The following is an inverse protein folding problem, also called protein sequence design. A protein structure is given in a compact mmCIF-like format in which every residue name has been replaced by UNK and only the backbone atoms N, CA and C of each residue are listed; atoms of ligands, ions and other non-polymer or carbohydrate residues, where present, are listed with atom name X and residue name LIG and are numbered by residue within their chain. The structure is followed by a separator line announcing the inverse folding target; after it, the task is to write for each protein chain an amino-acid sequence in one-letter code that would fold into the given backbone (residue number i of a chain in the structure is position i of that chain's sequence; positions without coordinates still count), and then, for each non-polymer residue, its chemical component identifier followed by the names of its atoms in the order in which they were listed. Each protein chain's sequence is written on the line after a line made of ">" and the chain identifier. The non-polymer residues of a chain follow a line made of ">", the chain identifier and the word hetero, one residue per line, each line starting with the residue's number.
data_IF_571737118282
#
_entry.id   IF_571737118282
#
_cell.length_a   1.000
_cell.length_b   1.000
_cell.length_c   1.000
_cell.angle_alpha   90.00
_cell.angle_beta   90.00
_cell.angle_gamma   90.00
#
_symmetry.space_group_name_H-M   'P 1'
#
loop_
_entity.id
_entity.type
_entity.pdbx_description
1 polymer ?
#
# COMPACT_ATOMS: atom_id res chain seq x y z
N UNK A 1 15.78 -11.58 -14.91
CA UNK A 1 14.08 -11.41 -14.84
C UNK A 1 13.80 -9.99 -15.56
N UNK A 2 12.62 -10.21 -16.50
CA UNK A 2 12.43 -8.85 -17.03
C UNK A 2 11.24 -7.95 -16.20
N UNK A 3 11.76 -7.10 -15.44
CA UNK A 3 10.50 -6.47 -14.40
C UNK A 3 9.30 -5.95 -15.63
N UNK A 4 8.14 -6.72 -15.04
CA UNK A 4 6.88 -6.19 -15.42
C UNK A 4 6.76 -5.25 -15.62
N UNK A 5 6.27 -4.48 -17.04
CA UNK A 5 5.82 -3.21 -17.61
C UNK A 5 4.88 -2.48 -16.65
N UNK A 6 4.39 -3.03 -16.46
CA UNK A 6 3.06 -2.36 -15.27
C UNK A 6 3.35 -2.08 -13.75
N UNK A 7 4.43 -2.51 -13.66
CA UNK A 7 5.43 -2.16 -11.67
C UNK A 7 5.46 -1.40 -11.39
N UNK A 8 5.72 -0.47 -12.26
CA UNK A 8 6.61 0.79 -11.98
C UNK A 8 5.40 1.95 -11.88
N UNK A 9 4.26 2.04 -13.03
CA UNK A 9 3.45 2.24 -12.98
C UNK A 9 2.15 1.94 -11.35
N UNK A 10 2.40 0.67 -11.01
CA UNK A 10 1.37 0.19 -10.37
C UNK A 10 2.22 1.30 -9.10
N UNK A 11 3.65 1.02 -8.38
CA UNK A 11 3.99 1.85 -7.49
C UNK A 11 3.84 3.71 -7.53
N UNK A 12 3.84 4.01 -8.55
CA UNK A 12 3.90 5.44 -8.25
C UNK A 12 2.66 5.81 -7.94
N UNK A 13 1.58 5.07 -8.73
CA UNK A 13 -0.25 5.05 -8.39
C UNK A 13 -0.06 4.70 -6.94
N UNK A 14 0.29 3.54 -6.17
CA UNK A 14 0.26 3.26 -4.90
C UNK A 14 1.15 4.54 -3.66
N UNK A 15 2.47 4.94 -4.24
CA UNK A 15 2.88 6.22 -3.65
C UNK A 15 1.75 7.74 -3.80
N UNK A 16 1.25 7.88 -5.08
CA UNK A 16 -0.02 9.10 -4.55
C UNK A 16 -0.71 8.96 -4.07
N UNK A 17 -1.49 7.71 -4.18
CA UNK A 17 -2.64 7.22 -2.87
C UNK A 17 -2.10 7.51 -1.45
N UNK A 18 -0.87 7.06 -1.35
CA UNK A 18 -0.61 7.58 -0.02
C UNK A 18 -0.32 8.42 0.09
N UNK A 19 0.11 9.25 -0.15
CA UNK A 19 0.53 10.74 -0.46
C UNK A 19 -0.82 11.24 0.23
N UNK A 20 -1.93 11.20 -0.45
CA UNK A 20 -3.31 11.86 -0.83
C UNK A 20 -3.72 11.48 0.44
N UNK A 21 -3.51 10.14 1.20
CA UNK A 21 -4.09 9.39 2.71
C UNK A 21 -3.30 10.29 3.49
N UNK A 22 -1.97 10.60 3.77
CA UNK A 22 -1.40 11.11 4.66
C UNK A 22 -1.59 12.57 4.46
N UNK A 23 -1.77 13.06 3.81
CA UNK A 23 -1.91 14.57 3.49
C UNK A 23 -3.42 14.55 4.18
N UNK A 24 -4.56 13.93 3.60
CA UNK A 24 -5.67 14.01 4.49
C UNK A 24 -5.72 13.73 6.18
N UNK A 25 -5.33 12.65 6.61
CA UNK A 25 -4.91 12.57 7.54
C UNK A 25 -4.57 14.11 8.62
N UNK A 26 -3.82 14.34 7.94
CA UNK A 26 -2.87 16.15 8.09
C UNK A 26 -3.77 16.75 8.50
N UNK A 27 -5.51 17.16 7.40
CA UNK A 27 -5.97 17.91 7.34
C UNK A 27 -7.31 17.09 8.54
N UNK A 28 -7.45 16.13 8.78
CA UNK A 28 -8.67 15.79 9.48
C UNK A 28 -7.67 15.97 11.23
N UNK A 29 -6.98 15.81 11.45
CA UNK A 29 -5.94 16.33 12.42
C UNK A 29 -6.31 17.66 12.73
N UNK A 30 -5.86 18.56 11.99
CA UNK A 30 -5.80 20.02 11.88
C UNK A 30 -7.25 20.54 12.01
N UNK A 31 -7.95 19.89 11.62
CA UNK A 31 -9.36 20.87 11.53
C UNK A 31 -10.35 20.16 13.16
N UNK A 32 -9.90 18.73 13.46
CA UNK A 32 -10.47 18.39 14.79
C UNK A 32 -10.12 19.16 16.13
N UNK A 33 -9.35 20.34 15.92
CA UNK A 33 -9.46 21.58 17.15
C UNK A 33 -10.77 22.11 17.06
N UNK A 34 -12.07 21.84 16.68
CA UNK A 34 -13.69 22.29 17.15
C UNK A 34 -14.77 21.63 16.48
N UNK A 35 -14.63 20.41 16.04
CA UNK A 35 -15.84 19.58 16.02
C UNK A 35 -15.76 17.78 16.54
N UNK A 36 -17.43 17.57 17.12
CA UNK A 36 -17.85 16.47 17.83
C UNK A 36 -17.06 15.30 16.59
N UNK A 37 -17.15 14.72 15.48
CA UNK A 37 -16.89 13.75 14.88
C UNK A 37 -16.20 14.21 14.05
N UNK A 38 -14.99 13.35 13.96
CA UNK A 38 -14.01 13.31 13.08
C UNK A 38 -14.05 12.67 11.76
N UNK A 39 -14.36 13.07 10.85
CA UNK A 39 -14.64 12.46 9.37
C UNK A 39 -13.53 11.86 8.70
N UNK A 40 -13.37 10.59 8.89
CA UNK A 40 -11.95 9.65 8.67
C UNK A 40 -12.15 9.83 7.13
N UNK A 41 -12.40 11.30 6.30
CA UNK A 41 -12.08 10.84 4.95
C UNK A 41 -10.45 10.10 4.66
N UNK A 42 -9.68 10.35 5.56
CA UNK A 42 -8.45 9.68 5.20
C UNK A 42 -8.50 8.06 4.81
N UNK A 43 -9.83 7.65 5.85
CA UNK A 43 -9.70 5.79 5.45
C UNK A 43 -10.44 5.48 4.33
N UNK A 44 -11.29 6.06 3.54
CA UNK A 44 -11.35 5.78 2.03
C UNK A 44 -10.18 5.87 1.08
N UNK A 45 -9.09 6.47 1.13
CA UNK A 45 -7.65 6.56 0.41
C UNK A 45 -6.75 5.75 0.54
N UNK A 46 -6.80 5.13 2.29
CA UNK A 46 -6.04 4.50 2.44
C UNK A 46 -6.60 2.50 2.34
N UNK A 47 -7.72 2.59 1.90
CA UNK A 47 -8.68 1.40 1.41
C UNK A 47 -8.11 1.23 -0.18
N UNK A 48 -8.13 2.56 -1.08
CA UNK A 48 -7.50 2.19 -2.19
C UNK A 48 -5.86 2.42 -2.04
N UNK A 49 -5.42 2.44 -1.27
CA UNK A 49 -3.68 1.68 -0.84
C UNK A 49 -3.72 0.49 -1.00
N UNK A 50 -4.36 0.24 -0.28
CA UNK A 50 -4.21 -1.43 0.50
C UNK A 50 -4.51 -2.26 -0.85
N UNK A 51 -6.27 -1.87 -1.65
CA UNK A 51 -6.54 -2.61 -2.75
C UNK A 51 -5.01 -2.67 -3.75
N UNK A 52 -4.26 -1.20 -4.41
CA UNK A 52 -3.27 -1.19 -4.95
C UNK A 52 -1.94 -2.21 -4.45
N UNK A 53 -1.90 -2.10 -3.25
CA UNK A 53 -0.67 -2.63 -2.78
C UNK A 53 -1.04 -4.35 -2.96
N UNK A 54 -2.19 -4.63 -2.74
CA UNK A 54 -2.43 -6.37 -2.87
C UNK A 54 -2.48 -6.31 -4.56
N UNK A 55 -2.98 -5.79 -5.12
CA UNK A 55 -2.29 -6.07 -6.77
C UNK A 55 -0.93 -5.84 -7.04
N UNK A 56 -0.31 -5.26 -5.94
CA UNK A 56 1.85 -5.36 -6.54
C UNK A 56 2.07 -6.57 -5.87
N UNK A 57 1.47 -7.22 -4.87
CA UNK A 57 2.27 -8.57 -3.98
C UNK A 57 1.33 -9.60 -5.27
N UNK A 58 0.30 -9.39 -5.88
CA UNK A 58 0.15 -10.29 -6.79
C UNK A 58 0.70 -10.42 -7.96
N UNK A 59 1.28 -9.17 -8.54
CA UNK A 59 2.02 -8.92 -9.56
C UNK A 59 3.55 -9.65 -9.53
N UNK A 60 4.09 -9.01 -8.04
CA UNK A 60 5.36 -9.63 -7.69
C UNK A 60 5.64 -10.71 -7.77
N UNK A 61 4.24 -11.59 -6.82
CA UNK A 61 4.06 -12.74 -6.65
C UNK A 61 4.11 -13.86 -8.16
N UNK A 62 3.53 -13.38 -8.95
CA UNK A 62 3.26 -14.06 -10.59
C UNK A 62 4.56 -13.99 -10.90
N UNK A 63 5.08 -13.46 -10.91
CA UNK A 63 6.49 -12.69 -11.55
C UNK A 63 7.92 -13.90 -10.74
N UNK A 64 7.66 -14.28 -9.30
CA UNK A 64 8.37 -14.25 -8.30
C UNK A 64 9.67 -13.21 -9.06
N UNK A 65 9.33 -12.45 -8.16
CA UNK A 65 9.88 -11.15 -8.13
C UNK A 65 9.97 -10.85 -6.50
N UNK A 66 11.32 -10.84 -5.74
CA UNK A 66 11.19 -10.17 -4.31
C UNK A 66 12.50 -8.92 -4.35
N UNK A 67 11.78 -7.66 -4.62
CA UNK A 67 12.69 -6.30 -4.22
C UNK A 67 13.06 -6.58 -3.05
N UNK A 68 14.16 -6.62 -3.00
CA UNK A 68 15.00 -6.34 -1.25
C UNK A 68 14.86 -5.31 -0.78
N UNK A 69 14.57 -3.66 -1.43
CA UNK A 69 14.32 -2.45 -1.37
C UNK A 69 13.61 -1.85 -2.08
N UNK A 70 12.68 -1.08 -1.74
CA UNK A 70 11.69 -0.39 -2.81
C UNK A 70 11.44 0.94 -2.24
N UNK A 71 12.46 2.08 -2.70
CA UNK A 71 12.51 3.80 -2.50
C UNK A 71 10.83 4.12 -2.17
N UNK A 72 9.88 4.07 -3.28
CA UNK A 72 8.55 4.18 -2.90
C UNK A 72 7.68 3.78 -1.66
N UNK A 73 7.58 2.42 -1.82
CA UNK A 73 7.14 1.95 -0.60
C UNK A 73 7.38 2.16 1.08
N UNK A 74 9.03 2.38 0.80
CA UNK A 74 9.57 2.84 2.44
C UNK A 74 9.35 4.18 2.49
N UNK A 75 9.44 5.16 1.37
CA UNK A 75 9.24 6.74 1.52
C UNK A 75 7.68 6.79 1.73
N UNK A 76 6.24 6.30 1.50
CA UNK A 76 5.45 6.13 1.71
C UNK A 76 4.97 5.47 3.48
N UNK A 77 5.69 4.59 3.58
CA UNK A 77 5.25 4.17 5.26
C UNK A 77 5.00 2.41 4.59
N UNK A 78 4.74 1.79 3.45
CA UNK A 78 4.11 0.71 3.29
C UNK A 78 4.66 -0.44 2.85
N UNK A 79 6.31 -0.36 3.58
CA UNK A 79 7.12 -1.68 3.01
C UNK A 79 6.93 -2.68 3.80
N UNK A 80 5.98 -2.60 4.94
CA UNK A 80 6.05 -3.43 6.18
C UNK A 80 4.53 -4.39 5.90
N UNK A 81 3.77 -3.33 5.22
CA UNK A 81 2.44 -4.06 4.94
C UNK A 81 2.31 -4.28 3.90
N UNK A 82 3.54 -4.06 2.60
CA UNK A 82 3.90 -4.85 1.42
C UNK A 82 4.31 -6.62 2.02
N UNK A 83 5.16 -6.70 3.28
CA UNK A 83 5.86 -7.80 3.26
C UNK A 83 5.22 -8.46 4.10
N UNK A 84 4.11 -8.25 4.91
CA UNK A 84 2.87 -8.57 5.88
C UNK A 84 1.68 -9.44 4.64
N UNK A 85 1.31 -9.04 4.00
CA UNK A 85 0.50 -8.93 2.92
C UNK A 85 1.10 -10.07 1.77
N UNK A 86 2.34 -9.99 1.52
CA UNK A 86 2.97 -11.24 0.91
C UNK A 86 3.26 -12.40 1.85
N UNK A 87 3.40 -12.20 2.66
CA UNK A 87 3.27 -13.52 3.82
C UNK A 87 2.01 -14.22 4.14
N UNK A 88 1.08 -13.32 4.06
CA UNK A 88 -0.09 -14.06 3.83
C UNK A 88 -0.66 -14.66 2.55
N UNK A 89 -0.06 -14.27 1.62
CA UNK A 89 -0.42 -15.03 0.33
C UNK A 89 0.17 -15.94 0.19
N UNK A 90 1.95 -15.99 0.61
CA UNK A 90 2.38 -17.80 0.31
C UNK A 90 1.94 -18.47 1.62
N UNK A 91 1.34 -18.36 2.85
CA UNK A 91 0.48 -18.61 3.58
C UNK A 91 -0.92 -19.28 3.09
N UNK A 92 -1.33 -18.61 2.23
CA UNK A 92 -2.77 -19.11 1.58
C UNK A 92 -2.12 -20.00 0.65
N UNK A 93 -1.43 -19.96 0.19
CA UNK A 93 -1.42 -20.85 -1.30
C UNK A 93 -0.37 -22.45 -0.56
N UNK A 94 0.02 -22.15 0.30
CA UNK A 94 0.97 -23.35 1.06
C UNK A 94 0.36 -23.15 2.96
N UNK A 95 -0.86 -23.94 2.66
CA UNK A 95 -1.56 -24.03 4.18
C UNK A 95 -0.80 -25.10 5.13
N UNK A 96 -0.35 -24.79 5.93
CA UNK A 96 0.66 -25.93 6.42
C UNK A 96 -0.18 -27.52 7.20
N UNK A 97 0.24 -28.10 5.76
CA UNK A 97 -0.29 -29.50 5.81
C UNK A 97 0.01 -30.45 7.38
#
# INVERSE_FOLDING_TARGET
>A
MSQNPNRLPLLIEIGLLASRALTQERIDHLVVAGEITPHKSADAHWEAVIDKLEDLVLLDHIDNFNPSHSPILAGSGLLNSYWTLRHWKELAEKPDC
#
